data_IF_671380359628
#
_entry.id   IF_671380359628
#
_cell.length_a   1.000
_cell.length_b   1.000
_cell.length_c   1.000
_cell.angle_alpha   90.00
_cell.angle_beta   90.00
_cell.angle_gamma   90.00
#
_symmetry.space_group_name_H-M   'P 1'
#
loop_
_entity.id
_entity.type
_entity.pdbx_description
1 polymer ?
#
# COMPACT_ATOMS: atom_id res chain seq x y z
N UNK A 1 -1.22 4.32 22.34
CA UNK A 1 -1.69 4.17 21.13
C UNK A 1 -0.84 3.07 20.93
N UNK A 2 -0.76 1.89 20.86
CA UNK A 2 -0.28 0.53 19.97
C UNK A 2 0.25 0.77 18.31
N UNK A 3 0.90 1.68 17.76
CA UNK A 3 1.12 1.38 16.77
C UNK A 3 1.20 0.33 15.78
N UNK A 4 -0.04 -0.70 15.24
CA UNK A 4 0.01 -1.58 14.67
C UNK A 4 0.95 -1.94 13.43
N UNK A 5 2.12 -2.84 13.95
CA UNK A 5 3.29 -2.97 13.18
C UNK A 5 2.71 -3.31 12.03
N UNK A 6 2.89 -2.74 10.68
CA UNK A 6 2.79 -3.31 9.19
C UNK A 6 3.35 -4.60 8.85
N UNK A 7 2.66 -5.54 8.98
CA UNK A 7 2.95 -7.14 8.13
C UNK A 7 4.10 -6.77 6.90
N UNK A 8 5.55 -7.11 6.76
CA UNK A 8 6.42 -6.67 5.54
C UNK A 8 5.72 -7.66 4.41
N UNK A 9 5.22 -8.58 4.74
CA UNK A 9 4.55 -9.79 3.89
C UNK A 9 3.38 -8.89 2.86
N UNK A 10 2.88 -8.30 3.45
CA UNK A 10 1.68 -7.38 2.96
C UNK A 10 2.08 -5.84 1.70
N UNK A 11 3.10 -5.87 2.79
CA UNK A 11 3.74 -4.98 1.33
C UNK A 11 4.48 -4.68 0.51
N UNK A 12 4.96 -6.25 0.31
CA UNK A 12 5.60 -6.95 -0.43
C UNK A 12 4.22 -7.45 -1.47
N UNK A 13 3.40 -7.76 -0.81
CA UNK A 13 1.99 -8.22 -2.32
C UNK A 13 1.19 -7.44 -2.73
N UNK A 14 1.46 -5.99 -1.41
CA UNK A 14 0.60 -5.06 -2.50
C UNK A 14 1.89 -4.45 -3.60
N UNK A 15 2.58 -4.25 -3.51
CA UNK A 15 3.36 -4.01 -4.61
C UNK A 15 3.78 -5.09 -5.69
N UNK A 16 3.84 -6.48 -5.91
CA UNK A 16 3.97 -7.44 -6.52
C UNK A 16 2.87 -7.60 -7.35
N UNK A 17 1.61 -7.88 -6.35
CA UNK A 17 0.21 -8.09 -6.80
C UNK A 17 -1.16 -7.30 -6.27
N UNK A 18 -0.86 -5.97 -6.52
CA UNK A 18 -2.05 -5.14 -6.52
C UNK A 18 -3.30 -5.40 -6.74
N UNK A 19 -4.14 -4.96 -6.13
CA UNK A 19 -5.52 -5.02 -6.38
C UNK A 19 -5.59 -3.72 -7.27
N UNK A 20 -5.51 -2.49 -7.01
CA UNK A 20 -5.36 -0.88 -7.45
C UNK A 20 -3.98 -0.53 -7.50
N UNK A 21 -3.55 0.02 -8.84
CA UNK A 21 -2.75 0.95 -9.19
C UNK A 21 -2.73 2.21 -9.77
N UNK A 22 -2.18 2.83 -9.28
CA UNK A 22 -2.35 4.10 -9.75
C UNK A 22 -0.76 5.03 -9.68
N UNK A 23 -0.99 5.02 -11.34
CA UNK A 23 0.48 5.81 -11.25
C UNK A 23 0.25 7.85 -11.45
N UNK A 24 0.37 8.10 -10.55
CA UNK A 24 0.68 9.92 -10.21
C UNK A 24 1.51 10.63 -11.02
N UNK A 25 2.66 10.11 -10.97
CA UNK A 25 3.77 11.21 -11.59
C UNK A 25 5.16 10.08 -11.82
N UNK A 26 5.91 10.56 -12.74
CA UNK A 26 7.07 9.54 -12.79
C UNK A 26 7.64 9.25 -11.43
N UNK A 27 7.22 10.66 -10.53
CA UNK A 27 7.99 10.10 -8.92
C UNK A 27 7.05 9.41 -7.63
N UNK A 28 6.04 9.17 -8.33
CA UNK A 28 4.78 8.53 -7.62
C UNK A 28 3.87 7.45 -7.88
N UNK A 29 4.18 6.63 -6.95
CA UNK A 29 3.12 4.99 -7.81
C UNK A 29 2.69 5.11 -6.44
N UNK A 30 1.30 4.53 -6.25
CA UNK A 30 0.59 3.78 -5.39
C UNK A 30 -0.21 2.78 -6.00
N UNK A 31 -0.33 2.00 -5.10
CA UNK A 31 -0.63 0.39 -4.94
C UNK A 31 -1.60 -0.03 -3.70
N UNK A 32 -2.39 -0.05 -3.96
CA UNK A 32 -3.85 -0.72 -2.79
C UNK A 32 -3.87 -2.34 -2.94
N UNK A 33 -3.74 -3.00 -1.53
CA UNK A 33 -4.03 -4.24 -1.64
C UNK A 33 -5.43 -4.60 -0.24
N UNK A 34 -6.41 -5.23 -0.85
CA UNK A 34 -6.98 -5.38 0.02
C UNK A 34 -6.56 -6.79 0.87
N UNK A 35 -6.66 -6.59 2.79
CA UNK A 35 -5.99 -7.45 3.25
C UNK A 35 -7.15 -7.81 4.35
N UNK A 36 -7.70 -9.39 3.99
CA UNK A 36 -8.73 -9.56 4.47
C UNK A 36 -8.47 -9.96 6.04
N UNK A 37 -7.01 -10.53 6.47
CA UNK A 37 -6.52 -10.62 7.95
C UNK A 37 -6.55 -9.57 9.01
N UNK A 38 -6.75 -8.49 7.97
CA UNK A 38 -6.65 -6.94 8.66
C UNK A 38 -8.09 -6.02 8.87
N UNK A 39 -9.30 -7.29 8.92
CA UNK A 39 -10.89 -6.43 8.64
C UNK A 39 -11.29 -6.10 7.49
N UNK A 40 -10.77 -6.64 5.70
CA UNK A 40 -11.24 -6.22 4.91
C UNK A 40 -10.93 -5.11 4.37
N UNK A 41 -9.64 -4.22 5.20
CA UNK A 41 -9.21 -3.15 4.80
C UNK A 41 -7.96 -3.01 3.65
N UNK A 42 -7.89 -2.05 2.59
CA UNK A 42 -7.07 -1.71 1.89
C UNK A 42 -5.75 -1.44 2.60
N UNK A 43 -4.58 -1.79 2.61
CA UNK A 43 -3.27 -1.62 2.33
C UNK A 43 -3.22 -0.87 1.41
N UNK A 44 -2.83 0.94 1.54
CA UNK A 44 -2.10 1.52 0.55
C UNK A 44 -0.72 1.75 0.96
N UNK A 45 0.22 1.39 -0.74
CA UNK A 45 1.28 1.70 -0.48
C UNK A 45 2.19 3.07 -1.34
N UNK A 46 2.41 3.87 -0.95
CA UNK A 46 3.10 4.96 -2.22
C UNK A 46 4.64 4.59 -2.07
N UNK A 47 4.87 4.52 -3.19
CA UNK A 47 6.84 4.94 -3.50
C UNK A 47 7.23 5.56 -4.69
N UNK A 48 8.14 6.02 -4.37
CA UNK A 48 9.14 6.24 -5.14
C UNK A 48 9.70 5.65 -6.50
N UNK A 49 9.73 5.34 -7.59
CA UNK A 49 10.13 4.58 -8.39
C UNK A 49 11.51 5.06 -9.04
N UNK A 50 12.12 6.25 -8.92
CA UNK A 50 12.87 6.72 -9.69
C UNK A 50 14.01 6.83 -8.46
N UNK A 51 13.66 7.00 -6.88
CA UNK A 51 14.94 6.63 -5.80
C UNK A 51 14.51 5.05 -5.05
N UNK A 52 13.58 4.59 -5.93
CA UNK A 52 13.72 2.62 -4.98
C UNK A 52 13.35 2.87 -3.57
N UNK A 53 12.44 3.91 -3.12
CA UNK A 53 11.79 3.83 -1.96
C UNK A 53 10.15 3.96 -1.59
N UNK A 54 10.50 3.39 -0.79
CA UNK A 54 8.70 3.63 0.23
C UNK A 54 8.40 4.69 0.60
N UNK A 55 7.54 5.28 -0.22
CA UNK A 55 7.49 6.38 0.48
C UNK A 55 6.06 6.40 2.20
N UNK A 56 5.59 5.98 1.80
CA UNK A 56 4.34 5.65 2.96
C UNK A 56 3.57 4.05 2.75
N UNK A 57 3.64 3.70 3.70
CA UNK A 57 2.57 2.45 3.84
C UNK A 57 1.69 2.70 4.93
N UNK A 58 0.46 2.72 4.93
CA UNK A 58 -0.78 2.65 6.10
C UNK A 58 -1.99 2.11 4.93
N UNK A 59 -2.71 1.41 6.16
CA UNK A 59 -4.41 1.27 6.06
C UNK A 59 -5.07 2.37 5.74
N UNK A 60 -5.45 2.28 4.23
CA UNK A 60 -6.69 3.10 3.93
C UNK A 60 -8.07 3.13 4.17
N UNK A 61 -8.82 3.45 4.91
CA UNK A 61 -10.01 3.65 5.65
C UNK A 61 -10.93 3.96 4.42
N UNK A 62 -11.39 4.60 3.48
CA UNK A 62 -11.92 5.31 2.83
C UNK A 62 -12.00 4.42 1.73
N UNK A 63 -10.86 4.38 1.07
CA UNK A 63 -10.31 3.63 -0.11
C UNK A 63 -11.89 1.76 -0.20
N UNK A 64 -12.23 2.24 -1.18
CA UNK A 64 -13.38 0.86 -1.59
C UNK A 64 -13.27 0.99 -3.06
N UNK A 65 -13.12 -0.52 -3.94
CA UNK A 65 -13.29 -1.13 -4.60
C UNK A 65 -14.12 -0.08 -5.79
#
# INVERSE_FOLDING_TARGET
>A
MKRREIALEWVKEAIENPDVTEKVSGEELRFWKKIPDFGNRFLKVVINPQRKTIVTVHFDRRFKL
#
